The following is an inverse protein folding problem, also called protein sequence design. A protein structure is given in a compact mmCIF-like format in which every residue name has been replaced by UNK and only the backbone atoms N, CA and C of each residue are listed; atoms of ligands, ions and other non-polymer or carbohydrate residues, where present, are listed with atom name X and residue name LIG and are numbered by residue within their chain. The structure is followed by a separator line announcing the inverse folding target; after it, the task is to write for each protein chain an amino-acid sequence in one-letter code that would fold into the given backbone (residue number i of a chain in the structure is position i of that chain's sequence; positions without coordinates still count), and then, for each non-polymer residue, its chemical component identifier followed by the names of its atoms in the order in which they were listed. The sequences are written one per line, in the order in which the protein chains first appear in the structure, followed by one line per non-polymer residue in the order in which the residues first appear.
data_IF_724465302611
#
_entry.id   IF_724465302611
#
_cell.length_a   1.000
_cell.length_b   1.000
_cell.length_c   1.000
_cell.angle_alpha   90.00
_cell.angle_beta   90.00
_cell.angle_gamma   90.00
#
_symmetry.space_group_name_H-M   'P 1'
#
loop_
_entity.id
_entity.type
_entity.pdbx_description
1 polymer ?
#
# COMPACT_ATOMS: atom_id res chain seq x y z
N UNK A 1 8.20 1.44 13.65
CA UNK A 1 8.59 2.36 13.83
C UNK A 1 8.18 3.39 12.43
N UNK A 2 7.58 4.74 12.75
CA UNK A 2 6.89 5.42 11.75
C UNK A 2 7.97 6.49 11.13
N UNK A 3 7.68 6.34 9.32
CA UNK A 3 8.30 7.40 9.01
C UNK A 3 7.08 8.65 8.13
N UNK A 4 7.56 9.87 7.96
CA UNK A 4 6.62 10.42 7.13
C UNK A 4 7.25 11.17 5.77
N UNK A 5 7.05 10.95 4.83
CA UNK A 5 6.81 11.45 3.50
C UNK A 5 6.32 12.58 3.07
N UNK A 6 7.27 13.93 2.95
CA UNK A 6 7.16 15.03 1.91
C UNK A 6 7.24 15.63 1.07
N UNK A 7 6.89 16.96 0.67
CA UNK A 7 6.76 17.41 -0.84
C UNK A 7 7.81 17.40 -2.00
N UNK A 8 8.81 16.69 -1.57
CA UNK A 8 10.21 16.46 -2.03
C UNK A 8 10.19 14.80 -3.14
N UNK A 9 10.25 14.40 -3.86
CA UNK A 9 10.59 13.15 -4.74
C UNK A 9 11.53 12.47 -3.33
N UNK A 10 11.36 11.67 -2.28
CA UNK A 10 12.07 10.89 -1.13
C UNK A 10 12.28 9.61 -1.69
N UNK A 11 13.69 9.12 -1.82
CA UNK A 11 13.83 7.95 -1.82
C UNK A 11 13.72 7.43 -0.65
N UNK A 12 12.49 6.31 -0.88
CA UNK A 12 12.38 5.52 0.64
C UNK A 12 12.89 4.79 1.38
N UNK A 13 14.07 4.04 0.50
CA UNK A 13 14.74 3.28 1.02
C UNK A 13 15.94 4.22 1.79
N UNK A 14 16.57 5.36 1.01
CA UNK A 14 17.64 6.08 1.61
C UNK A 14 17.05 6.66 2.67
N UNK A 15 15.61 7.00 3.13
CA UNK A 15 15.37 7.93 4.12
C UNK A 15 14.86 6.79 5.45
N UNK A 16 15.43 5.90 4.97
CA UNK A 16 14.87 4.36 5.99
C UNK A 16 16.32 3.88 6.38
N UNK A 17 16.90 3.55 5.63
CA UNK A 17 18.29 2.79 5.68
C UNK A 17 19.18 3.19 7.10
N UNK A 18 18.93 4.53 7.51
CA UNK A 18 19.79 4.56 8.93
C UNK A 18 19.26 4.56 10.04
N UNK A 19 17.97 4.15 9.99
CA UNK A 19 17.06 3.61 10.86
C UNK A 19 16.66 2.15 11.34
N UNK A 20 16.67 1.81 10.23
CA UNK A 20 16.43 0.28 10.07
C UNK A 20 18.13 -0.52 9.87
N UNK A 21 18.80 -0.29 9.61
CA UNK A 21 20.26 -0.27 9.90
C UNK A 21 21.05 -0.73 11.72
N UNK A 22 20.16 0.82 11.88
CA UNK A 22 20.58 0.81 13.73
C UNK A 22 19.86 0.06 14.78
N UNK A 23 18.18 -0.63 14.25
CA UNK A 23 17.67 -1.07 14.96
C UNK A 23 17.14 -1.96 14.43
N UNK A 24 16.91 -3.40 15.30
CA UNK A 24 16.56 -4.60 14.62
C UNK A 24 14.82 -4.40 14.40
N UNK A 25 14.71 -3.60 13.83
CA UNK A 25 13.01 -3.53 13.99
C UNK A 25 12.80 -4.34 12.29
N UNK A 26 11.43 -5.32 12.40
CA UNK A 26 10.83 -6.17 11.76
C UNK A 26 9.92 -5.51 10.89
N UNK A 27 9.63 -4.53 11.45
CA UNK A 27 7.49 -3.66 11.02
C UNK A 27 8.01 -2.58 10.89
N UNK A 28 7.81 -1.87 9.66
CA UNK A 28 7.65 -0.53 9.65
C UNK A 28 6.31 0.64 9.21
N UNK A 29 6.20 0.70 9.80
CA UNK A 29 4.82 1.83 9.18
C UNK A 29 5.27 3.19 8.62
N UNK A 30 4.37 3.59 7.05
CA UNK A 30 5.10 4.53 6.63
C UNK A 30 3.46 5.51 6.46
N UNK A 31 3.85 6.49 6.56
CA UNK A 31 2.64 7.65 6.70
C UNK A 31 3.07 8.67 5.81
N UNK A 32 2.24 9.11 4.55
CA UNK A 32 1.96 9.89 4.10
C UNK A 32 1.85 11.09 4.49
N UNK A 33 2.08 12.36 4.39
CA UNK A 33 1.27 13.13 4.82
C UNK A 33 0.89 14.53 3.91
N UNK A 34 1.52 14.47 2.46
CA UNK A 34 1.71 15.74 1.41
C UNK A 34 1.56 14.55 0.32
N UNK A 35 1.60 15.42 -0.78
CA UNK A 35 1.77 15.04 -2.28
C UNK A 35 3.70 14.44 -2.25
N UNK A 36 3.45 13.17 -2.45
CA UNK A 36 4.54 12.61 -2.30
C UNK A 36 4.88 12.21 -3.84
N UNK A 37 6.07 12.34 -4.87
CA UNK A 37 6.48 11.37 -5.64
C UNK A 37 7.13 10.88 -5.30
N UNK A 38 6.93 9.15 -5.34
CA UNK A 38 7.65 8.01 -5.41
C UNK A 38 8.57 7.65 -5.97
N UNK A 39 10.15 8.02 -6.37
CA UNK A 39 10.87 7.74 -7.05
C UNK A 39 10.82 5.79 -6.69
N UNK A 40 10.27 4.87 -7.04
CA UNK A 40 11.10 3.39 -6.67
C UNK A 40 12.45 3.18 -6.41
N UNK A 41 12.65 2.48 -5.42
CA UNK A 41 14.24 1.79 -6.27
C UNK A 41 13.96 0.33 -5.90
N UNK A 42 14.98 0.86 -6.81
CA UNK A 42 15.78 -0.67 -7.43
C UNK A 42 15.79 -1.80 -6.48
N UNK A 43 15.99 -3.14 -6.25
CA UNK A 43 15.82 -4.16 -5.15
C UNK A 43 17.16 -4.14 -4.42
N UNK A 44 18.49 -3.25 -5.32
CA UNK A 44 19.73 -3.73 -4.68
C UNK A 44 20.08 -2.75 -4.05
N UNK A 45 19.40 -1.42 -3.69
CA UNK A 45 19.62 -0.23 -3.45
C UNK A 45 18.54 -0.69 -1.87
N UNK A 46 17.00 -1.23 -2.13
CA UNK A 46 16.06 -1.98 -0.76
C UNK A 46 16.89 -2.45 0.15
N UNK A 47 17.57 -3.61 -0.74
CA UNK A 47 17.62 -5.08 0.05
C UNK A 47 18.32 -4.94 1.02
N UNK A 48 19.75 -4.04 1.64
CA UNK A 48 20.32 -3.97 2.43
C UNK A 48 19.47 -3.32 3.34
N UNK A 49 18.37 -2.76 3.16
CA UNK A 49 17.46 -1.61 4.49
C UNK A 49 16.06 -2.88 4.38
N UNK A 50 15.50 -3.12 3.49
CA UNK A 50 14.39 -3.78 3.83
C UNK A 50 14.01 -5.63 3.92
N UNK A 51 15.48 -5.96 4.08
CA UNK A 51 15.90 -7.44 4.32
C UNK A 51 15.27 -8.18 5.28
N UNK A 52 15.20 -7.08 6.44
CA UNK A 52 14.62 -7.70 7.70
C UNK A 52 12.80 -7.52 7.77
N UNK A 53 12.23 -6.22 6.85
CA UNK A 53 11.34 -6.55 7.16
C UNK A 53 10.50 -7.23 7.02
N UNK A 54 9.32 -7.57 7.65
CA UNK A 54 8.23 -8.53 7.54
C UNK A 54 6.62 -7.74 7.64
N UNK A 55 6.58 -6.79 8.27
CA UNK A 55 5.45 -6.37 8.55
C UNK A 55 5.44 -5.08 7.98
N UNK A 56 4.97 -4.03 7.21
CA UNK A 56 4.75 -3.02 6.42
C UNK A 56 3.18 -2.27 6.20
N UNK A 57 3.20 -1.56 7.03
CA UNK A 57 1.76 -0.60 7.12
C UNK A 57 1.64 1.15 6.33
N UNK A 58 1.27 0.94 5.17
CA UNK A 58 1.28 1.74 4.41
C UNK A 58 -0.19 2.83 4.83
N UNK A 59 0.20 3.89 5.65
CA UNK A 59 -1.02 5.11 5.92
C UNK A 59 -0.92 6.44 5.39
N UNK A 60 -2.68 6.19 5.12
CA UNK A 60 -2.72 7.92 4.07
C UNK A 60 -2.54 7.47 2.81
N UNK A 61 -2.79 6.65 2.53
CA UNK A 61 -3.05 6.61 0.33
C UNK A 61 -4.12 7.38 0.53
N UNK A 62 -4.30 8.40 -0.52
CA UNK A 62 -5.58 8.97 -0.94
C UNK A 62 -6.59 8.29 -2.02
N UNK A 63 -7.07 7.81 -1.95
CA UNK A 63 -8.11 7.04 -2.76
C UNK A 63 -7.73 7.41 -4.15
N UNK A 64 -7.80 8.24 -4.67
CA UNK A 64 -7.66 7.93 -5.99
C UNK A 64 -5.96 7.73 -6.40
N UNK A 65 -5.00 7.67 -5.31
CA UNK A 65 -4.44 7.40 -6.04
C UNK A 65 -4.38 5.59 -6.41
N UNK A 66 -2.84 5.80 -7.86
CA UNK A 66 -2.89 4.06 -7.72
C UNK A 66 -2.02 3.68 -6.40
N UNK A 67 -2.11 2.05 -6.33
CA UNK A 67 -1.38 1.30 -5.58
C UNK A 67 -0.50 0.54 -6.42
N UNK A 68 -0.28 0.35 -7.08
CA UNK A 68 0.68 -0.12 -8.14
C UNK A 68 2.23 0.29 -7.76
N UNK A 69 2.07 1.89 -7.66
CA UNK A 69 3.81 1.69 -7.35
C UNK A 69 4.09 1.36 -5.62
N UNK A 70 3.23 0.82 -4.95
CA UNK A 70 3.63 0.42 -3.94
C UNK A 70 3.88 -1.21 -4.13
N UNK A 71 4.39 -2.02 -5.42
CA UNK A 71 4.43 -3.26 -5.86
C UNK A 71 6.71 -3.22 -5.34
N UNK A 72 6.92 -2.18 -5.77
CA UNK A 72 8.47 -2.03 -5.25
C UNK A 72 8.91 -2.57 -3.87
N UNK A 73 7.48 -2.64 -3.16
CA UNK A 73 8.12 -3.02 -1.77
C UNK A 73 8.46 -4.35 -1.60
N UNK A 74 7.52 -5.34 -2.72
CA UNK A 74 7.66 -7.38 -2.74
C UNK A 74 9.11 -7.13 -3.41
N UNK A 75 9.84 -6.63 -4.10
CA UNK A 75 11.07 -6.81 -4.82
C UNK A 75 11.99 -6.44 -3.29
N UNK A 76 12.07 -5.21 -3.01
CA UNK A 76 12.88 -4.57 -1.58
C UNK A 76 12.86 -5.30 -0.56
N UNK A 77 12.21 -6.40 0.01
CA UNK A 77 11.54 -6.69 1.21
C UNK A 77 11.05 -8.10 0.58
N UNK A 78 12.27 -8.80 1.04
CA UNK A 78 11.85 -9.90 0.33
C UNK A 78 11.72 -11.16 1.53
N UNK A 79 11.36 -11.15 3.33
CA UNK A 79 11.21 -11.02 4.09
C UNK A 79 9.60 -10.74 4.51
N UNK A 80 9.03 -10.01 3.72
CA UNK A 80 7.51 -9.36 4.12
C UNK A 80 6.77 -10.49 3.96
N UNK A 81 5.88 -10.41 5.40
CA UNK A 81 4.87 -11.44 5.38
C UNK A 81 3.69 -10.98 5.15
N UNK A 82 3.49 -9.34 5.93
CA UNK A 82 1.99 -8.64 5.69
C UNK A 82 2.18 -7.01 5.44
N UNK A 83 1.74 -7.11 4.24
CA UNK A 83 1.27 -5.72 3.75
C UNK A 83 0.02 -4.91 4.09
N UNK A 84 0.01 -4.21 5.07
CA UNK A 84 -0.98 -3.69 4.93
C UNK A 84 -1.33 -2.22 4.18
N UNK A 85 -2.11 -1.32 3.81
CA UNK A 85 -2.46 -0.60 3.11
C UNK A 85 -3.84 0.55 3.52
N UNK A 86 -3.84 1.75 4.04
CA UNK A 86 -5.06 2.62 4.85
C UNK A 86 -5.29 3.30 3.68
N UNK A 87 -6.38 3.33 2.83
CA UNK A 87 -6.76 4.27 2.25
C UNK A 87 -7.61 5.57 2.90
N UNK A 88 -7.58 6.66 2.31
CA UNK A 88 -8.22 7.59 3.09
C UNK A 88 -9.22 7.96 1.84
N UNK A 89 -10.24 8.10 2.23
CA UNK A 89 -11.72 8.92 1.10
C UNK A 89 -11.97 9.95 1.84
N UNK A 90 -10.97 10.31 2.79
CA UNK A 90 -11.73 11.99 3.33
C UNK A 90 -10.30 13.18 3.41
N UNK A 91 -10.92 14.13 3.09
CA UNK A 91 -10.26 15.73 3.12
C UNK A 91 -10.22 15.76 4.86
N UNK A 92 -9.29 15.31 5.77
CA UNK A 92 -8.84 16.69 6.98
C UNK A 92 -7.99 17.85 6.85
N UNK A 93 -8.94 19.03 6.94
CA UNK A 93 -7.79 19.94 7.25
C UNK A 93 -6.71 19.88 8.18
N UNK A 94 -5.80 20.46 7.72
CA UNK A 94 -4.38 20.08 8.67
C UNK A 94 -4.71 21.15 10.24
N UNK A 95 -4.40 21.00 11.32
CA UNK A 95 -4.17 21.50 12.75
C UNK A 95 -3.81 22.83 12.60
N UNK A 96 -3.18 23.15 10.94
CA UNK A 96 -2.65 24.90 11.04
C UNK A 96 -3.36 26.02 10.78
N UNK A 97 -4.83 25.58 10.30
CA UNK A 97 -5.49 26.62 10.12
C UNK A 97 -5.60 26.79 8.84
N UNK A 98 -4.78 26.06 7.64
CA UNK A 98 -4.06 26.45 6.04
C UNK A 98 -4.65 25.21 6.12
N UNK A 99 -5.73 24.77 5.23
CA UNK A 99 -6.32 23.40 3.46
C UNK A 99 -4.86 24.16 2.72
N UNK A 100 -3.80 23.63 3.03
CA UNK A 100 -3.00 23.12 1.53
C UNK A 100 -4.00 22.50 0.85
N UNK A 101 -5.04 23.17 0.37
CA UNK A 101 -5.67 22.85 -1.22
C UNK A 101 -4.90 22.14 -2.25
N UNK A 102 -4.36 21.02 -1.63
CA UNK A 102 -2.94 20.54 -2.56
C UNK A 102 -4.24 19.18 -2.75
N UNK A 103 -4.83 19.47 -4.26
CA UNK A 103 -5.49 18.23 -4.68
C UNK A 103 -4.74 17.15 -4.82
N UNK A 104 -4.83 16.22 -4.47
CA UNK A 104 -4.30 14.85 -4.18
C UNK A 104 -4.12 14.28 -5.41
N UNK A 105 -2.71 14.52 -6.29
CA UNK A 105 -3.00 14.05 -7.37
C UNK A 105 -1.30 13.31 -7.14
N UNK A 106 -1.51 11.65 -7.04
CA UNK A 106 -0.22 10.33 -7.13
C UNK A 106 -0.10 10.58 -8.99
N UNK A 107 0.59 11.50 -9.33
CA UNK A 107 1.03 11.51 -10.16
C UNK A 107 2.47 10.60 -10.11
N UNK A 108 3.09 9.40 -11.00
CA UNK A 108 4.02 8.60 -11.51
C UNK A 108 4.95 9.95 -12.30
N UNK A 109 6.29 10.02 -11.11
CA UNK A 109 6.91 10.88 -12.08
C UNK A 109 7.78 10.05 -13.07
N UNK A 110 8.13 10.09 -13.87
CA UNK A 110 8.45 9.08 -15.41
C UNK A 110 8.21 8.45 -16.06
N UNK A 111 7.39 8.79 -17.01
CA UNK A 111 6.88 7.55 -18.11
C UNK A 111 8.62 6.81 -18.66
N UNK A 112 9.53 7.35 -18.03
CA UNK A 112 11.02 7.20 -18.87
C UNK A 112 11.69 6.46 -18.00
N UNK A 113 11.99 6.06 -17.02
CA UNK A 113 12.45 5.07 -16.27
C UNK A 113 12.04 3.73 -16.74
N UNK A 114 12.11 2.88 -17.59
CA UNK A 114 11.98 1.29 -17.35
C UNK A 114 12.49 0.64 -16.12
N UNK A 115 11.42 0.99 -15.27
CA UNK A 115 11.36 -0.10 -14.08
C UNK A 115 11.93 -1.32 -15.00
N UNK A 116 12.83 -1.90 -14.66
CA UNK A 116 13.14 -3.11 -15.10
C UNK A 116 11.88 -4.02 -15.09
N UNK A 117 11.33 -4.26 -16.48
CA UNK A 117 10.40 -4.91 -16.60
C UNK A 117 10.47 -6.40 -15.83
N UNK A 118 9.19 -6.21 -14.71
CA UNK A 118 9.14 -7.11 -13.47
C UNK A 118 9.64 -8.34 -14.45
N UNK A 119 11.50 -9.04 -14.36
CA UNK A 119 10.92 -10.24 -15.19
C UNK A 119 10.26 -11.20 -15.06
N UNK A 120 9.35 -11.23 -15.94
CA UNK A 120 7.82 -12.24 -16.21
C UNK A 120 8.16 -13.02 -14.59
N UNK A 121 9.29 -13.64 -14.15
CA UNK A 121 9.71 -14.58 -13.63
C UNK A 121 10.16 -14.02 -12.06
N UNK A 122 10.03 -12.79 -11.56
CA UNK A 122 9.79 -12.34 -9.92
C UNK A 122 9.14 -12.71 -9.41
N UNK A 123 9.15 -13.92 -8.27
CA UNK A 123 8.41 -14.06 -7.90
C UNK A 123 8.67 -14.24 -6.01
N UNK A 124 7.59 -13.37 -5.05
CA UNK A 124 8.03 -13.12 -3.60
C UNK A 124 7.49 -14.41 -3.01
N UNK A 125 7.70 -15.39 -2.21
CA UNK A 125 7.73 -15.92 -1.62
C UNK A 125 7.50 -16.23 -0.21
N UNK A 126 7.14 -15.08 0.53
CA UNK A 126 7.33 -14.55 2.03
C UNK A 126 5.52 -13.99 2.22
N UNK A 127 5.45 -13.33 1.71
CA UNK A 127 4.12 -12.63 1.67
C UNK A 127 2.86 -13.31 1.95
N UNK A 128 2.05 -13.66 2.69
CA UNK A 128 1.53 -14.26 3.33
C UNK A 128 -0.47 -13.74 3.04
N UNK A 129 0.13 -12.08 3.78
CA UNK A 129 -1.39 -11.44 3.97
C UNK A 129 -1.08 -10.11 3.47
N UNK A 130 -2.55 -9.79 2.13
CA UNK A 130 -2.66 -8.25 2.36
C UNK A 130 -4.09 -7.33 3.15
N UNK A 131 -3.99 -6.56 3.66
CA UNK A 131 -4.96 -5.95 3.61
C UNK A 131 -4.77 -4.40 3.37
N UNK A 132 -6.43 -4.14 3.36
CA UNK A 132 -6.75 -2.89 2.65
C UNK A 132 -7.93 -2.84 3.95
N UNK A 133 -7.51 -1.06 4.19
CA UNK A 133 -8.16 -0.73 5.04
C UNK A 133 -8.96 0.87 4.19
N UNK A 134 -10.23 0.74 4.68
CA UNK A 134 -11.34 1.88 4.10
C UNK A 134 -11.90 1.45 2.99
N UNK A 135 -12.68 2.32 2.87
CA UNK A 135 -13.81 2.15 1.33
C UNK A 135 -12.70 2.76 0.00
N UNK A 136 -12.85 2.38 -1.06
CA UNK A 136 -12.03 2.39 -2.30
C UNK A 136 -12.83 3.06 -3.36
N UNK A 137 -13.05 3.96 -4.08
CA UNK A 137 -14.06 4.20 -4.87
C UNK A 137 -13.90 3.51 -6.29
N UNK A 138 -12.85 3.36 -6.42
CA UNK A 138 -12.43 2.82 -7.92
C UNK A 138 -11.99 1.55 -7.68
N UNK A 139 -13.00 0.79 -7.50
CA UNK A 139 -13.53 -0.26 -6.35
C UNK A 139 -12.42 -1.65 -7.84
N UNK A 140 -12.56 -1.69 -9.32
CA UNK A 140 -12.27 -2.15 -10.22
C UNK A 140 -10.39 -1.92 -10.14
N UNK A 141 -10.01 -0.34 -9.99
CA UNK A 141 -8.70 -0.24 -9.61
C UNK A 141 -7.87 -1.12 -8.36
N UNK A 142 -9.00 -1.73 -7.10
CA UNK A 142 -8.69 -2.59 -5.98
C UNK A 142 -8.44 -4.05 -6.54
N UNK A 143 -8.98 -4.21 -7.35
CA UNK A 143 -8.96 -5.88 -8.07
C UNK A 143 -7.92 -5.76 -8.53
N UNK A 144 -7.63 -4.87 -9.99
CA UNK A 144 -6.49 -4.87 -10.53
C UNK A 144 -5.21 -4.84 -9.56
N UNK A 145 -5.10 -4.12 -8.93
CA UNK A 145 -3.85 -4.10 -7.72
C UNK A 145 -3.38 -5.23 -6.86
N UNK A 146 -4.82 -5.77 -6.13
CA UNK A 146 -4.70 -7.25 -5.98
C UNK A 146 -4.91 -8.30 -6.94
N UNK A 147 -4.55 -8.72 -8.27
CA UNK A 147 -4.14 -9.53 -8.90
C UNK A 147 -3.15 -9.69 -9.34
N UNK A 148 -2.50 -7.62 -9.30
CA UNK A 148 -0.52 -7.98 -9.84
C UNK A 148 -0.16 -8.21 -8.56
N UNK A 149 -0.38 -7.94 -7.20
CA UNK A 149 -0.24 -8.08 -6.06
C UNK A 149 0.11 -9.98 -5.49
N UNK A 150 -1.21 -10.64 -6.26
CA UNK A 150 -1.36 -12.56 -6.50
C UNK A 150 -0.60 -12.81 -7.53
N UNK A 151 -0.07 -12.09 -8.23
CA UNK A 151 0.92 -12.50 -9.69
C UNK A 151 2.46 -12.06 -9.11
N UNK A 152 2.41 -11.44 -8.74
CA UNK A 152 4.33 -11.43 -7.76
C UNK A 152 4.31 -12.06 -6.38
N UNK A 153 3.52 -12.58 -5.90
CA UNK A 153 3.56 -12.85 -4.63
C UNK A 153 2.55 -14.28 -4.49
N UNK A 154 3.16 -15.53 -4.87
CA UNK A 154 3.08 -16.91 -5.12
C UNK A 154 2.65 -17.97 -3.90
N UNK A 155 2.93 -17.19 -2.92
CA UNK A 155 2.66 -17.97 -1.29
C UNK A 155 1.73 -16.97 -0.43
N UNK A 156 0.84 -15.99 -1.60
CA UNK A 156 -0.33 -15.02 -0.50
C UNK A 156 -1.73 -16.04 -0.42
N UNK A 157 -1.62 -16.18 0.91
CA UNK A 157 -2.95 -16.89 1.40
C UNK A 157 -4.23 -16.14 1.96
N UNK A 158 -3.89 -14.68 2.11
CA UNK A 158 -5.13 -14.04 2.21
C UNK A 158 -5.30 -12.67 1.95
N UNK A 159 -6.21 -11.79 1.50
CA UNK A 159 -6.82 -10.76 1.13
C UNK A 159 -7.77 -10.14 2.04
N UNK A 160 -7.33 -9.55 3.13
CA UNK A 160 -8.49 -8.80 4.04
C UNK A 160 -8.64 -6.91 3.59
N UNK A 161 -10.14 -7.21 3.53
CA UNK A 161 -10.94 -5.72 3.45
C UNK A 161 -11.46 -5.30 4.35
N UNK A 162 -10.92 -4.26 5.38
CA UNK A 162 -10.98 -3.71 6.51
C UNK A 162 -12.39 -2.80 6.17
N UNK A 163 -13.37 -2.39 7.02
CA UNK A 163 -13.35 -0.90 7.58
C UNK A 163 -12.67 0.02 7.65
N UNK A 164 -12.73 1.10 7.42
CA UNK A 164 -11.86 2.33 7.36
C UNK A 164 -11.79 2.81 9.18
N UNK A 165 -10.85 2.69 9.57
CA UNK A 165 -10.76 3.33 11.16
C UNK A 165 -10.95 4.67 10.92
N UNK A 166 -11.42 4.91 12.38
CA UNK A 166 -11.96 6.49 12.51
C UNK A 166 -10.69 6.96 12.41
N UNK A 167 -10.90 8.56 11.59
CA UNK A 167 -9.75 9.39 11.64
C UNK A 167 -9.68 9.86 13.14
N UNK A 168 -8.05 9.49 13.53
CA UNK A 168 -7.92 10.52 14.60
C UNK A 168 -7.79 11.41 15.03
N UNK A 169 -7.98 12.27 13.61
CA UNK A 169 -7.78 14.08 13.54
C UNK A 169 -9.15 14.46 13.55
N UNK A 170 -9.81 14.22 12.19
CA UNK A 170 -10.99 14.93 12.70
C UNK A 170 -12.43 14.29 13.33
N UNK A 171 -12.02 12.91 13.59
CA UNK A 171 -13.20 11.94 14.46
C UNK A 171 -13.80 11.55 13.06
N UNK A 172 -14.06 11.74 11.95
CA UNK A 172 -14.83 11.16 11.01
C UNK A 172 -14.98 9.76 10.85
N UNK A 173 -15.95 9.29 11.15
CA UNK A 173 -16.03 7.63 10.61
C UNK A 173 -16.40 7.94 9.05
N UNK A 174 -15.82 7.16 8.45
CA UNK A 174 -15.77 6.39 7.27
C UNK A 174 -16.73 5.41 6.90
N UNK A 175 -17.58 5.75 5.76
CA UNK A 175 -18.23 4.78 5.43
C UNK A 175 -18.10 3.36 5.53
N UNK A 176 -18.60 2.03 5.96
CA UNK A 176 -18.78 0.81 5.71
C UNK A 176 -18.79 0.43 4.33
N UNK A 177 -18.48 -0.87 4.03
CA UNK A 177 -18.64 -1.33 2.86
C UNK A 177 -20.15 -2.01 2.66
N UNK A 178 -21.03 -1.27 1.55
CA UNK A 178 -22.15 -2.37 1.63
C UNK A 178 -22.33 -3.73 1.21
N UNK A 179 -23.36 -4.15 1.72
CA UNK A 179 -23.34 -5.61 1.08
C UNK A 179 -23.75 -5.79 -0.20
N UNK A 180 -23.84 -4.64 -0.98
CA UNK A 180 -23.75 -4.86 -2.46
C UNK A 180 -22.20 -4.72 -2.96
N UNK A 181 -21.81 -3.58 -2.41
CA UNK A 181 -19.60 -3.67 -2.71
C UNK A 181 -19.54 -4.92 -2.23
N UNK A 182 -20.05 -5.43 -1.53
CA UNK A 182 -18.75 -6.68 -0.66
C UNK A 182 -19.00 -7.76 -2.02
N UNK A 183 -20.91 -7.86 -1.94
CA UNK A 183 -20.97 -8.90 -3.40
C UNK A 183 -20.25 -8.85 -4.63
N UNK A 184 -20.39 -7.53 -5.00
CA UNK A 184 -19.62 -7.09 -6.41
C UNK A 184 -18.15 -7.38 -6.12
N UNK A 185 -17.59 -7.10 -5.03
CA UNK A 185 -16.11 -6.85 -5.64
C UNK A 185 -15.66 -8.99 -4.91
N UNK A 186 -16.82 -9.52 -4.27
CA UNK A 186 -15.94 -10.64 -4.01
C UNK A 186 -16.28 -11.74 -5.51
N UNK A 187 -17.67 -11.31 -6.35
CA UNK A 187 -17.92 -11.58 -7.50
C UNK A 187 -16.63 -11.56 -8.75
N UNK A 188 -16.19 -10.13 -8.33
CA UNK A 188 -14.84 -9.85 -9.31
C UNK A 188 -13.77 -10.20 -9.15
N UNK A 189 -13.64 -10.79 -7.79
CA UNK A 189 -12.08 -11.32 -7.58
C UNK A 189 -12.60 -12.66 -7.56
N UNK A 190 -13.31 -13.44 -7.93
CA UNK A 190 -13.38 -14.81 -8.26
C UNK A 190 -13.22 -14.77 -9.86
N UNK A 191 -13.00 -13.99 -10.69
CA UNK A 191 -12.70 -14.05 -11.71
C UNK A 191 -11.12 -13.75 -11.75
N UNK A 192 -10.43 -13.00 -11.18
CA UNK A 192 -9.62 -12.17 -11.81
C UNK A 192 -8.51 -13.11 -10.72
N UNK A 193 -9.04 -13.78 -9.14
CA UNK A 193 -7.84 -14.35 -7.94
C UNK A 193 -7.98 -15.99 -8.12
N UNK A 194 -6.89 -16.52 -8.30
CA UNK A 194 -7.06 -17.98 -7.70
C UNK A 194 -7.67 -18.04 -6.46
N UNK A 195 -8.31 -19.42 -6.24
CA UNK A 195 -8.80 -20.14 -5.67
C UNK A 195 -8.23 -20.43 -4.03
N UNK A 196 -6.92 -20.27 -4.05
CA UNK A 196 -6.31 -20.44 -3.05
C UNK A 196 -6.28 -19.42 -2.01
N UNK A 197 -6.36 -18.43 -2.57
CA UNK A 197 -6.60 -16.83 -1.96
C UNK A 197 -7.68 -16.65 -1.34
N UNK A 198 -7.29 -16.64 0.00
CA UNK A 198 -8.99 -16.27 0.62
C UNK A 198 -9.23 -14.58 0.97
N UNK A 199 -10.42 -14.34 0.85
CA UNK A 199 -10.93 -13.11 0.29
C UNK A 199 -11.94 -12.92 1.47
N UNK A 200 -11.07 -12.22 2.48
CA UNK A 200 -12.48 -12.08 3.94
C UNK A 200 -12.69 -10.52 3.84
N UNK A 201 -13.59 -10.23 4.41
CA UNK A 201 -14.56 -8.94 4.72
C UNK A 201 -14.30 -8.94 6.41
N UNK A 202 -13.10 -8.92 7.07
CA UNK A 202 -13.95 -8.95 8.86
C UNK A 202 -14.51 -7.98 9.57
N UNK A 203 -14.84 -7.27 8.93
CA UNK A 203 -15.69 -6.30 9.64
C UNK A 203 -17.55 -6.10 9.61
N UNK A 204 -17.92 -7.17 8.78
CA UNK A 204 -19.06 -7.30 8.22
C UNK A 204 -20.02 -8.43 9.65
#
# INVERSE_FOLDING_TARGET
MQFYLGDESILIGQTVANTIATQKVDSAEFTILTKIWVKPEGRRQLLPVFHKLRIVNWINIAEECDLTWTMFLLHGAPNLKELHILVRNHQCEMVTGKRRELPVVCKEKDKGLEWEPSASDFKHHNLAELGIYGRFHAADKLVRFARDVVEAAVNLENIRLYKSPVCVRCKHMLKEWTFEETSWLSYEFSKEIPSHVRIHFPSL
#
